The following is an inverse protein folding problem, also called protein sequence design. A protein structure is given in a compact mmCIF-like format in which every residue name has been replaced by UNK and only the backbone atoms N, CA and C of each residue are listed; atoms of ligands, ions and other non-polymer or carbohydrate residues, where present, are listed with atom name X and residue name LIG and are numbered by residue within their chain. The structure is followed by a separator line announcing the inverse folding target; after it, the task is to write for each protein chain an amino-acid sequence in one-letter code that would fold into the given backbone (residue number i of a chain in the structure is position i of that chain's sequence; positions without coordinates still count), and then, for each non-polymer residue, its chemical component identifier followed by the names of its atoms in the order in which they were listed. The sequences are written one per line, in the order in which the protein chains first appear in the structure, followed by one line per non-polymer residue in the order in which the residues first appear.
data_IF_472878939939
#
_entry.id   IF_472878939939
#
_cell.length_a   1.000
_cell.length_b   1.000
_cell.length_c   1.000
_cell.angle_alpha   90.00
_cell.angle_beta   90.00
_cell.angle_gamma   90.00
#
_symmetry.space_group_name_H-M   'P 1'
#
loop_
_entity.id
_entity.type
_entity.pdbx_description
1 polymer ?
#
# COMPACT_ATOMS: atom_id res chain seq x y z
N UNK A 1 5.03 -7.49 -16.74
CA UNK A 1 3.96 -6.66 -16.63
C UNK A 1 3.72 -6.92 -15.01
N UNK A 2 2.62 -6.24 -14.31
CA UNK A 2 2.24 -6.29 -13.04
C UNK A 2 1.36 -6.68 -13.12
N UNK A 3 0.62 -7.55 -11.96
CA UNK A 3 -1.00 -8.10 -11.95
C UNK A 3 -1.44 -7.83 -11.21
N UNK A 4 -0.97 -7.71 -9.62
CA UNK A 4 -1.73 -7.91 -8.49
C UNK A 4 -0.56 -6.80 -7.41
N UNK A 5 -1.37 -5.68 -6.99
CA UNK A 5 -0.72 -5.20 -5.48
C UNK A 5 -1.05 -6.68 -4.24
N UNK A 6 -0.03 -7.00 -4.17
CA UNK A 6 -0.35 -8.48 -3.30
C UNK A 6 0.49 -8.15 -1.92
N UNK A 7 1.38 -7.53 -1.65
CA UNK A 7 1.54 -6.87 -0.31
C UNK A 7 1.93 -6.07 0.36
N UNK A 8 2.49 -5.27 1.25
CA UNK A 8 2.80 -4.03 2.11
C UNK A 8 4.29 -4.68 2.72
N UNK A 9 5.17 -4.07 3.05
CA UNK A 9 6.11 -4.32 3.74
C UNK A 9 6.53 -2.51 4.45
N UNK A 10 6.21 -3.34 6.18
CA UNK A 10 6.24 -2.40 7.26
C UNK A 10 7.49 -2.13 7.70
N UNK A 11 8.39 -0.92 7.78
CA UNK A 11 9.92 -1.58 8.69
C UNK A 11 9.47 -0.83 10.19
N UNK A 12 9.59 -1.30 10.83
CA UNK A 12 9.00 -1.64 12.63
C UNK A 12 10.16 -1.59 13.28
N UNK A 13 10.24 -0.82 14.86
CA UNK A 13 10.79 -1.41 15.88
C UNK A 13 10.45 -2.32 16.57
N UNK A 14 9.43 -2.78 16.57
CA UNK A 14 8.52 -4.18 17.31
C UNK A 14 7.29 -4.61 16.59
N UNK A 15 7.97 -5.77 15.10
CA UNK A 15 7.23 -6.50 14.85
C UNK A 15 5.60 -7.16 15.65
N UNK A 16 5.89 -7.81 16.58
CA UNK A 16 4.63 -8.48 17.71
C UNK A 16 3.86 -7.52 17.63
N UNK A 17 3.86 -6.12 18.18
CA UNK A 17 2.97 -5.47 18.37
C UNK A 17 1.56 -4.67 17.03
N UNK A 18 2.36 -4.79 15.42
CA UNK A 18 2.45 -4.52 14.48
C UNK A 18 1.46 -5.93 14.44
N UNK A 19 1.92 -7.12 14.29
CA UNK A 19 1.26 -8.28 13.91
C UNK A 19 -0.17 -8.32 15.45
N UNK A 20 0.13 -8.34 16.36
CA UNK A 20 -0.77 -8.26 17.30
C UNK A 20 -1.88 -7.17 17.02
N UNK A 21 -2.05 -6.02 16.38
CA UNK A 21 -2.63 -5.31 15.95
C UNK A 21 -3.60 -6.29 14.21
N UNK A 22 -3.06 -5.89 13.35
CA UNK A 22 -3.41 -7.00 12.22
C UNK A 22 -4.33 -8.57 12.75
N UNK A 23 -4.22 -8.97 13.27
CA UNK A 23 -4.98 -10.35 13.97
C UNK A 23 -6.42 -9.60 14.72
N UNK A 24 -6.00 -8.85 16.08
CA UNK A 24 -7.05 -7.77 16.62
C UNK A 24 -7.89 -7.30 15.59
N UNK A 25 -7.73 -6.72 14.99
CA UNK A 25 -8.30 -5.28 13.93
C UNK A 25 -8.74 -6.14 12.79
N UNK A 26 -7.91 -7.07 12.04
CA UNK A 26 -8.58 -7.85 10.40
C UNK A 26 -8.60 -9.02 10.64
N UNK A 27 -7.98 -9.68 11.94
CA UNK A 27 -8.53 -11.21 11.80
C UNK A 27 -6.96 -11.98 11.48
N UNK A 28 -6.35 -11.12 10.87
CA UNK A 28 -4.89 -11.91 9.87
C UNK A 28 -4.07 -13.11 10.45
N UNK A 29 -3.13 -13.90 9.48
CA UNK A 29 -2.80 -14.73 10.31
C UNK A 29 -1.28 -15.04 9.83
N UNK A 30 -0.07 -15.16 11.05
CA UNK A 30 1.14 -15.30 10.70
C UNK A 30 1.11 -16.39 10.26
N UNK A 31 1.61 -16.28 8.72
CA UNK A 31 2.04 -17.26 7.56
C UNK A 31 3.71 -17.59 7.24
N UNK A 32 4.27 -16.63 7.67
CA UNK A 32 6.27 -17.39 7.80
C UNK A 32 6.88 -15.79 8.59
N UNK A 33 7.94 -16.49 9.13
CA UNK A 33 8.89 -16.03 10.07
C UNK A 33 9.84 -15.93 9.78
N UNK A 34 11.44 -15.60 9.06
CA UNK A 34 12.79 -15.50 9.03
C UNK A 34 13.15 -14.43 8.92
N UNK A 35 14.71 -14.63 8.78
CA UNK A 35 16.11 -13.74 9.11
C UNK A 35 15.89 -13.37 7.38
N UNK A 36 15.88 -11.89 7.02
CA UNK A 36 16.17 -11.52 5.83
C UNK A 36 17.38 -10.95 5.66
N UNK A 37 19.16 -11.17 5.65
CA UNK A 37 20.01 -10.55 5.91
C UNK A 37 20.39 -9.63 4.80
N UNK A 38 19.80 -9.65 3.66
CA UNK A 38 19.60 -8.53 2.91
C UNK A 38 19.46 -7.34 3.16
N UNK A 39 18.24 -7.13 4.13
CA UNK A 39 17.52 -6.18 4.62
C UNK A 39 18.40 -5.68 5.78
N UNK A 40 18.59 -6.43 7.03
CA UNK A 40 19.12 -6.32 8.29
C UNK A 40 18.40 -6.62 8.79
N UNK A 41 17.41 -7.85 8.49
CA UNK A 41 16.10 -7.56 9.04
C UNK A 41 15.53 -9.18 9.80
N UNK A 42 14.43 -9.66 10.66
CA UNK A 42 13.77 -11.06 10.87
C UNK A 42 12.35 -9.97 10.08
N UNK A 43 11.93 -10.83 9.50
CA UNK A 43 10.38 -10.48 9.31
C UNK A 43 9.37 -11.34 9.77
N UNK A 44 8.49 -11.17 9.30
CA UNK A 44 6.88 -11.91 10.05
C UNK A 44 6.18 -11.52 8.77
N UNK A 45 5.61 -12.48 8.52
CA UNK A 45 4.85 -12.19 7.37
C UNK A 45 3.08 -12.50 7.74
N UNK A 46 2.24 -11.55 7.60
CA UNK A 46 1.00 -11.87 8.21
C UNK A 46 -0.08 -12.01 6.85
N UNK A 47 -1.33 -13.07 6.79
CA UNK A 47 -2.08 -12.79 5.70
C UNK A 47 -3.03 -12.44 5.81
N UNK A 48 -3.75 -11.28 4.96
CA UNK A 48 -5.08 -10.64 4.76
C UNK A 48 -5.64 -10.66 3.71
N UNK A 49 -6.69 -11.16 3.63
CA UNK A 49 -7.16 -11.65 2.50
C UNK A 49 -6.52 -12.41 1.63
N UNK A 50 -6.16 -12.30 0.65
CA UNK A 50 -4.96 -12.75 -0.43
C UNK A 50 -3.93 -12.11 -0.41
N UNK A 51 -3.34 -11.12 0.36
CA UNK A 51 -2.59 -9.81 0.34
C UNK A 51 -1.78 -10.51 1.59
N UNK A 52 -0.49 -10.48 1.91
CA UNK A 52 0.24 -10.04 2.46
C UNK A 52 0.96 -9.21 3.02
N UNK A 53 1.15 -8.82 4.56
CA UNK A 53 2.16 -7.51 5.33
C UNK A 53 3.60 -8.26 5.85
N UNK A 54 4.54 -7.92 5.86
CA UNK A 54 5.40 -8.29 5.96
C UNK A 54 5.90 -7.14 6.86
N UNK A 55 6.43 -7.35 8.29
CA UNK A 55 6.98 -6.85 9.45
C UNK A 55 8.19 -6.96 9.32
N UNK A 56 9.27 -5.96 9.23
CA UNK A 56 10.66 -5.77 9.17
C UNK A 56 11.02 -5.22 10.02
N UNK A 57 11.53 -6.15 11.74
CA UNK A 57 12.12 -5.46 12.72
C UNK A 57 13.66 -5.66 12.52
N UNK A 58 14.62 -4.73 12.69
CA UNK A 58 15.78 -4.47 12.51
C UNK A 58 16.25 -6.03 13.28
N UNK A 59 17.28 -6.42 12.05
CA UNK A 59 18.54 -7.19 13.31
C UNK A 59 19.72 -6.84 13.53
N UNK A 60 20.27 -5.31 13.03
CA UNK A 60 21.86 -5.19 13.37
C UNK A 60 21.32 -3.93 12.59
N UNK A 61 22.45 -4.03 11.45
CA UNK A 61 22.64 -2.48 10.43
C UNK A 61 21.55 -3.16 9.36
N UNK A 62 21.52 -2.01 8.68
CA UNK A 62 21.19 -2.37 7.24
C UNK A 62 20.16 -1.19 6.55
N UNK A 63 19.16 -1.55 5.37
CA UNK A 63 18.33 -0.83 5.17
C UNK A 63 17.04 -0.45 5.98
N UNK A 64 16.70 -1.41 6.77
CA UNK A 64 15.37 -1.43 7.35
C UNK A 64 15.88 -0.09 8.88
N UNK A 65 16.80 -0.69 9.23
CA UNK A 65 17.51 -0.03 10.50
C UNK A 65 17.75 1.37 10.21
N UNK A 66 18.30 1.80 8.90
CA UNK A 66 18.24 3.18 8.49
C UNK A 66 17.07 3.71 8.46
N UNK A 67 16.32 3.34 8.05
CA UNK A 67 14.33 3.93 7.57
C UNK A 67 14.28 4.10 8.90
N UNK A 68 14.00 3.18 9.72
CA UNK A 68 13.61 3.36 11.15
C UNK A 68 14.59 4.93 11.83
N UNK A 69 15.67 4.67 12.06
CA UNK A 69 16.59 5.91 12.56
C UNK A 69 15.91 7.29 11.28
N UNK A 70 15.66 7.00 10.74
CA UNK A 70 15.08 8.45 9.69
C UNK A 70 13.95 8.64 9.98
N UNK A 71 12.96 7.85 10.48
CA UNK A 71 11.43 7.96 10.57
C UNK A 71 11.06 8.14 12.24
N UNK A 72 12.12 7.40 12.74
CA UNK A 72 11.53 7.37 14.19
C UNK A 72 10.66 6.60 14.67
N UNK A 73 9.89 5.50 13.74
CA UNK A 73 8.81 5.10 14.12
C UNK A 73 8.45 4.16 12.84
N UNK A 74 7.31 3.11 13.26
CA UNK A 74 6.40 2.23 12.13
C UNK A 74 6.06 2.82 11.23
N UNK A 75 6.29 2.32 9.80
CA UNK A 75 5.78 2.91 8.38
C UNK A 75 5.59 1.90 7.10
N UNK A 76 5.20 2.32 6.19
CA UNK A 76 5.26 1.77 5.02
C UNK A 76 6.50 1.89 4.31
N UNK A 77 7.70 0.86 4.42
CA UNK A 77 8.59 1.04 3.92
C UNK A 77 8.76 0.39 2.33
N UNK A 78 7.76 0.00 1.93
CA UNK A 78 8.03 -0.71 0.68
C UNK A 78 6.20 -1.15 0.20
N UNK A 79 6.56 -1.44 -1.12
CA UNK A 79 5.06 -1.94 -1.20
C UNK A 79 4.96 -3.04 -2.42
N UNK A 80 4.50 -4.11 -2.62
CA UNK A 80 4.77 -5.87 -3.56
C UNK A 80 3.75 -5.55 -4.74
N UNK A 81 4.30 -5.98 -5.60
CA UNK A 81 3.44 -6.35 -6.71
C UNK A 81 3.68 -8.05 -7.22
N UNK A 82 2.75 -8.74 -7.43
CA UNK A 82 2.94 -10.13 -8.47
C UNK A 82 3.00 -9.64 -10.05
N UNK A 83 3.99 -10.67 -10.23
CA UNK A 83 3.86 -10.59 -11.94
C UNK A 83 4.24 -12.33 -12.38
N UNK A 84 4.03 -12.35 -13.29
CA UNK A 84 4.04 -14.23 -13.97
C UNK A 84 5.15 -14.21 -14.68
N UNK A 85 6.38 -13.04 -14.54
CA UNK A 85 7.60 -12.90 -15.06
C UNK A 85 8.31 -11.98 -13.91
N UNK A 86 8.69 -12.29 -12.85
CA UNK A 86 9.00 -11.01 -12.13
C UNK A 86 10.55 -10.53 -12.40
N UNK A 87 11.38 -11.27 -13.17
CA UNK A 87 12.99 -11.38 -13.69
C UNK A 87 12.48 -10.66 -14.89
N UNK A 88 11.80 -10.77 -15.64
CA UNK A 88 11.63 -9.51 -16.54
C UNK A 88 11.62 -8.48 -16.50
N UNK A 89 10.48 -8.37 -15.41
CA UNK A 89 9.97 -7.22 -14.53
C UNK A 89 11.16 -6.34 -13.87
N UNK A 90 12.39 -7.17 -13.43
CA UNK A 90 13.59 -6.45 -12.77
C UNK A 90 14.34 -5.91 -13.78
N UNK A 91 14.30 -6.78 -14.96
CA UNK A 91 14.89 -6.07 -16.28
C UNK A 91 14.21 -4.87 -16.48
N UNK A 92 13.37 -4.77 -16.82
CA UNK A 92 12.87 -3.95 -17.44
C UNK A 92 13.08 -2.04 -16.36
N UNK A 93 13.03 -2.43 -14.92
CA UNK A 93 13.30 -1.80 -13.91
C UNK A 93 14.64 -1.37 -14.03
N UNK A 94 15.52 -2.07 -14.35
CA UNK A 94 17.10 -1.91 -14.03
C UNK A 94 17.35 -1.06 -15.35
N UNK A 95 16.81 -1.56 -16.89
CA UNK A 95 16.87 -0.48 -17.98
C UNK A 95 16.35 0.72 -17.81
N UNK A 96 15.45 1.18 -16.91
CA UNK A 96 14.58 2.36 -16.96
C UNK A 96 15.41 3.08 -15.48
N UNK A 97 16.60 2.68 -15.01
CA UNK A 97 17.54 3.24 -14.05
C UNK A 97 17.24 2.91 -12.61
N UNK A 98 16.56 2.07 -12.59
CA UNK A 98 16.07 1.36 -11.16
C UNK A 98 17.25 0.54 -10.25
N UNK A 99 17.85 0.79 -8.68
CA UNK A 99 18.24 -0.13 -8.68
C UNK A 99 17.25 -1.50 -8.00
N UNK A 100 18.58 -2.67 -8.28
CA UNK A 100 17.16 -3.53 -8.24
C UNK A 100 18.32 -4.95 -7.59
N UNK A 101 17.41 -5.40 -6.58
CA UNK A 101 18.51 -6.35 -5.76
C UNK A 101 17.25 -7.73 -5.49
N UNK A 102 17.94 -8.49 -5.91
CA UNK A 102 17.39 -10.27 -5.97
C UNK A 102 17.20 -10.73 -4.52
N UNK A 103 15.78 -11.54 -3.84
CA UNK A 103 16.19 -11.84 -2.68
C UNK A 103 15.17 -13.42 -3.30
N UNK A 104 16.01 -14.42 -3.57
CA UNK A 104 15.09 -15.96 -4.05
C UNK A 104 14.69 -15.04 -5.32
N UNK A 105 13.30 -15.34 -5.34
CA UNK A 105 12.49 -15.75 -7.04
C UNK A 105 11.87 -14.36 -6.87
N UNK A 106 11.73 -13.21 -5.92
CA UNK A 106 11.40 -12.17 -6.18
C UNK A 106 12.59 -10.88 -5.73
N UNK A 107 11.99 -9.92 -6.25
CA UNK A 107 13.15 -8.79 -6.50
C UNK A 107 12.80 -7.48 -5.93
N UNK A 108 13.79 -6.78 -5.32
CA UNK A 108 13.70 -5.45 -4.55
C UNK A 108 13.49 -4.20 -5.68
N UNK A 109 13.17 -3.81 -5.93
CA UNK A 109 13.33 -2.51 -7.10
C UNK A 109 12.80 -1.10 -6.22
N UNK A 110 14.10 -0.23 -6.22
CA UNK A 110 14.26 1.03 -5.65
C UNK A 110 14.91 2.34 -6.54
N UNK A 111 13.82 2.78 -6.74
CA UNK A 111 13.37 4.08 -7.58
C UNK A 111 13.52 5.39 -6.65
N UNK A 112 14.30 6.33 -6.94
CA UNK A 112 14.80 7.90 -7.11
C UNK A 112 13.26 8.28 -7.04
N UNK A 113 12.55 8.89 -5.99
CA UNK A 113 11.45 9.94 -6.09
C UNK A 113 12.10 11.01 -5.08
N UNK A 114 12.18 12.23 -5.53
CA UNK A 114 12.77 13.63 -5.22
C UNK A 114 13.80 13.23 -4.06
N UNK A 115 14.98 12.74 -4.65
CA UNK A 115 16.20 12.10 -3.42
C UNK A 115 15.70 11.35 -2.63
N UNK A 116 14.28 10.57 -2.26
CA UNK A 116 14.27 9.41 -1.68
C UNK A 116 14.29 8.39 -2.34
N UNK A 117 14.33 7.34 -1.65
CA UNK A 117 14.55 5.77 -2.29
C UNK A 117 13.09 5.41 -1.89
N UNK A 118 12.05 5.20 -2.92
CA UNK A 118 10.79 4.37 -2.88
C UNK A 118 11.01 2.81 -3.32
N UNK A 119 10.63 1.97 -2.63
CA UNK A 119 11.02 0.72 -2.74
C UNK A 119 9.92 -0.33 -2.95
N UNK A 120 9.99 -0.91 -4.40
CA UNK A 120 8.86 -1.90 -4.57
C UNK A 120 9.34 -3.47 -4.15
N UNK A 121 8.31 -4.07 -4.13
CA UNK A 121 8.83 -6.05 -4.39
C UNK A 121 7.96 -6.56 -5.66
N UNK A 122 8.40 -7.02 -6.64
CA UNK A 122 7.80 -7.81 -7.36
C UNK A 122 7.98 -8.87 -6.92
N UNK A 123 7.42 -10.39 -7.05
CA UNK A 123 7.45 -11.43 -6.84
C UNK A 123 6.66 -12.20 -7.56
N UNK A 124 6.75 -13.45 -7.65
CA UNK A 124 5.66 -14.52 -8.59
C UNK A 124 4.20 -14.58 -7.77
N UNK A 125 3.28 -14.53 -9.56
CA UNK A 125 2.32 -14.71 -9.01
C UNK A 125 1.75 -16.13 -7.99
N UNK A 126 0.81 -16.19 -7.36
CA UNK A 126 0.77 -16.94 -5.81
C UNK A 126 -0.23 -17.51 -5.43
N UNK A 127 -1.30 -18.21 -5.96
CA UNK A 127 -2.58 -18.60 -5.11
C UNK A 127 -2.10 -18.07 -3.39
N UNK A 128 -3.15 -17.65 -3.01
CA UNK A 128 -3.16 -17.72 -1.48
C UNK A 128 -3.99 -18.01 -0.64
N UNK A 129 -4.51 -18.71 0.01
CA UNK A 129 -5.28 -19.16 0.80
C UNK A 129 -6.19 -17.81 1.34
N UNK A 130 -7.31 -17.32 1.48
CA UNK A 130 -7.44 -15.75 2.45
C UNK A 130 -7.69 -16.15 3.80
N UNK A 131 -7.19 -14.94 4.44
CA UNK A 131 -7.47 -15.30 5.70
C UNK A 131 -8.06 -13.60 6.52
N UNK A 132 -8.44 -13.97 7.85
CA UNK A 132 -9.22 -12.71 8.44
C UNK A 132 -10.01 -12.37 7.15
N UNK A 133 -10.47 -10.61 7.36
CA UNK A 133 -11.56 -10.06 7.19
C UNK A 133 -11.26 -9.37 5.90
N UNK A 134 -10.11 -8.81 5.20
CA UNK A 134 -9.72 -8.30 3.83
C UNK A 134 -10.08 -9.18 2.56
N UNK A 135 -10.70 -9.09 1.19
CA UNK A 135 -10.53 -9.65 0.20
C UNK A 135 -9.04 -9.36 0.10
N UNK A 136 -9.01 -8.42 -0.62
CA UNK A 136 -7.61 -8.64 -1.08
C UNK A 136 -6.63 -7.15 -0.99
N UNK A 137 -5.40 -6.49 -1.15
CA UNK A 137 -5.04 -5.06 -1.22
C UNK A 137 -4.98 -4.74 -2.89
N UNK A 138 -5.41 -3.87 -3.19
CA UNK A 138 -5.62 -3.20 -4.56
C UNK A 138 -4.39 -1.92 -4.74
N UNK A 139 -3.92 -1.48 -3.79
CA UNK A 139 -3.42 -0.57 -3.78
C UNK A 139 -2.23 -0.06 -3.08
N UNK A 140 -1.18 0.87 -3.33
CA UNK A 140 -0.04 1.21 -2.30
C UNK A 140 0.11 2.60 -2.80
N UNK A 141 0.08 3.65 -2.38
CA UNK A 141 0.02 5.08 -2.48
C UNK A 141 1.26 6.01 -1.78
N UNK A 142 1.57 6.46 -3.28
CA UNK A 142 3.34 7.03 -2.67
C UNK A 142 3.01 8.79 -3.09
N UNK A 143 3.14 9.36 -2.10
CA UNK A 143 3.15 10.60 -1.74
C UNK A 143 4.65 11.49 -2.24
N UNK A 144 4.41 11.98 -3.56
CA UNK A 144 5.47 12.88 -3.68
C UNK A 144 5.01 14.57 -4.44
N UNK A 145 6.23 15.38 -4.24
CA UNK A 145 5.58 16.79 -4.62
C UNK A 145 4.93 16.90 -6.62
N UNK A 146 6.35 16.16 -7.19
CA UNK A 146 6.74 16.22 -8.71
C UNK A 146 5.76 14.56 -8.69
N UNK A 147 4.14 15.07 -9.13
CA UNK A 147 3.80 14.07 -9.26
C UNK A 147 4.34 13.39 -10.87
N UNK A 148 4.62 14.27 -12.00
CA UNK A 148 4.97 14.01 -13.31
C UNK A 148 6.04 13.15 -13.09
N UNK A 149 7.01 13.49 -12.86
CA UNK A 149 8.40 12.96 -12.07
C UNK A 149 8.05 11.53 -11.73
N UNK A 150 7.36 11.46 -10.49
CA UNK A 150 7.15 9.91 -9.55
C UNK A 150 6.27 9.40 -10.64
N UNK A 151 5.29 9.57 -10.92
CA UNK A 151 4.34 8.49 -12.29
C UNK A 151 5.19 7.78 -13.43
N UNK A 152 6.23 9.16 -13.82
CA UNK A 152 7.23 8.41 -15.33
C UNK A 152 7.85 7.80 -14.86
N UNK A 153 8.60 7.43 -13.68
CA UNK A 153 9.55 6.66 -12.93
C UNK A 153 8.94 5.21 -13.11
N UNK A 154 7.47 5.35 -12.20
CA UNK A 154 6.83 4.20 -12.03
C UNK A 154 6.38 3.50 -13.09
N UNK A 155 5.82 4.34 -14.16
CA UNK A 155 5.42 4.12 -15.37
C UNK A 155 6.52 3.22 -16.07
N UNK A 156 7.94 3.82 -16.62
CA UNK A 156 8.95 3.22 -16.88
C UNK A 156 9.70 2.36 -16.71
N UNK A 157 9.72 2.44 -15.14
CA UNK A 157 10.12 0.75 -14.24
C UNK A 157 9.49 -0.70 -14.51
N UNK A 158 7.98 -0.50 -14.13
CA UNK A 158 7.17 -1.41 -14.72
C UNK A 158 6.53 -1.25 -15.96
N UNK A 159 6.80 -0.80 -16.94
CA UNK A 159 6.44 -0.97 -18.51
C UNK A 159 4.91 -0.54 -18.43
N UNK A 160 4.16 -0.06 -17.20
CA UNK A 160 3.05 0.62 -17.20
C UNK A 160 2.54 1.27 -18.56
N UNK A 161 0.98 0.92 -19.21
CA UNK A 161 0.35 1.42 -20.28
C UNK A 161 0.00 3.10 -19.81
N UNK A 162 0.38 3.65 -19.94
CA UNK A 162 -0.89 4.98 -19.16
C UNK A 162 -1.73 5.51 -19.99
N UNK A 163 -2.25 4.91 -21.09
CA UNK A 163 -3.75 4.85 -21.34
C UNK A 163 -4.75 4.45 -20.51
N UNK A 164 -4.27 3.43 -19.58
CA UNK A 164 -5.36 3.00 -18.50
C UNK A 164 -4.77 3.84 -17.26
N UNK A 165 -4.41 4.90 -17.04
CA UNK A 165 -4.28 5.76 -15.85
C UNK A 165 -5.03 6.31 -15.80
N UNK A 166 -6.14 6.83 -14.71
CA UNK A 166 -6.86 7.68 -14.00
C UNK A 166 -6.49 8.58 -13.18
N UNK A 167 -6.81 9.90 -13.22
CA UNK A 167 -6.63 11.09 -12.64
C UNK A 167 -7.91 11.48 -11.28
N UNK A 168 -7.32 11.31 -10.12
CA UNK A 168 -8.50 12.14 -9.22
C UNK A 168 -8.24 13.44 -8.44
N UNK A 169 -8.75 13.77 -7.80
CA UNK A 169 -8.58 15.10 -7.03
C UNK A 169 -9.22 15.07 -5.84
N UNK A 170 -8.70 15.35 -4.31
CA UNK A 170 -9.68 15.45 -3.59
C UNK A 170 -9.38 17.46 -2.58
N UNK A 171 -10.02 17.52 -2.70
CA UNK A 171 -10.05 18.75 -2.35
C UNK A 171 -10.22 18.78 -0.65
N UNK A 172 -10.94 17.82 -0.26
CA UNK A 172 -11.41 18.02 1.29
C UNK A 172 -9.88 17.10 1.79
N UNK A 173 -8.86 16.50 1.38
CA UNK A 173 -7.94 15.95 2.02
C UNK A 173 -6.55 17.14 1.02
N UNK A 174 -6.62 17.59 0.08
CA UNK A 174 -5.81 18.75 -0.59
C UNK A 174 -5.01 18.28 -1.47
N UNK A 175 -5.27 17.35 -2.65
CA UNK A 175 -3.93 16.63 -2.88
C UNK A 175 -5.00 16.14 -4.61
N UNK A 176 -3.80 16.09 -5.89
CA UNK A 176 -4.40 15.62 -6.62
C UNK A 176 -3.37 14.28 -7.07
N UNK A 177 -4.06 13.28 -7.91
CA UNK A 177 -3.25 12.36 -8.09
C UNK A 177 -3.62 11.15 -9.27
N UNK A 178 -2.71 10.17 -9.61
CA UNK A 178 -2.80 9.74 -10.10
C UNK A 178 -2.90 8.00 -10.47
N UNK A 179 -3.75 7.39 -10.63
CA UNK A 179 -3.87 5.93 -10.77
C UNK A 179 -3.24 5.18 -11.48
N UNK A 180 -2.19 4.95 -11.72
CA UNK A 180 -1.21 3.94 -12.17
C UNK A 180 -1.41 2.51 -12.61
N UNK A 181 -2.57 2.08 -13.20
CA UNK A 181 -3.53 0.55 -13.25
C UNK A 181 -2.53 0.13 -13.62
N UNK A 182 -2.35 -1.14 -13.28
CA UNK A 182 -1.65 -2.13 -14.04
C UNK A 182 -2.28 -2.88 -15.32
N UNK A 183 -3.14 -2.80 -15.31
CA UNK A 183 -4.03 -3.15 -16.83
C UNK A 183 -5.69 -2.37 -16.56
N UNK A 184 -5.97 -2.29 -17.67
CA UNK A 184 -7.01 -2.02 -17.66
C UNK A 184 -8.04 -2.70 -17.14
N UNK A 185 -9.11 -2.17 -16.53
CA UNK A 185 -10.56 -2.52 -16.12
C UNK A 185 -10.61 -3.82 -14.69
N UNK A 186 -9.10 -2.83 -14.18
CA UNK A 186 -8.82 -4.05 -13.04
C UNK A 186 -8.57 -3.01 -11.78
N UNK A 187 -8.46 -3.42 -10.61
CA UNK A 187 -8.57 -2.26 -9.69
C UNK A 187 -6.79 -2.46 -9.08
N UNK A 188 -6.23 -3.45 -9.24
CA UNK A 188 -4.71 -3.31 -8.70
C UNK A 188 -3.89 -2.01 -9.59
N UNK A 189 -3.49 -1.35 -8.81
CA UNK A 189 -1.87 -0.22 -9.09
C UNK A 189 -1.15 0.66 -8.25
N UNK A 190 -0.11 1.29 -8.20
CA UNK A 190 0.36 2.25 -7.40
C UNK A 190 -0.03 3.75 -7.75
N UNK A 191 -0.76 4.49 -6.94
CA UNK A 191 -1.46 5.63 -6.81
C UNK A 191 -0.09 7.06 -6.98
N UNK A 192 0.31 7.96 -6.99
CA UNK A 192 0.94 9.13 -6.41
C UNK A 192 0.01 9.78 -6.61
N UNK A 193 0.20 10.61 -5.46
CA UNK A 193 -0.47 11.97 -5.05
C UNK A 193 0.81 12.91 -4.34
N UNK A 194 -0.22 13.68 -4.93
CA UNK A 194 0.40 15.26 -4.80
C UNK A 194 -0.46 16.64 -4.06
N UNK A 195 0.24 17.14 -2.83
CA UNK A 195 -0.55 17.83 -2.42
C UNK A 195 -0.61 19.31 -3.18
N UNK A 196 -1.78 19.50 -3.10
CA UNK A 196 -2.15 20.87 -3.77
C UNK A 196 -2.39 22.26 -2.37
N UNK A 197 -2.44 21.70 -1.63
CA UNK A 197 -2.37 22.54 0.12
C UNK A 197 -1.66 22.51 1.23
N UNK A 198 -0.27 23.01 1.00
CA UNK A 198 0.40 22.61 2.08
C UNK A 198 0.08 22.70 4.01
N UNK A 199 -1.23 22.98 4.03
CA UNK A 199 -1.88 23.14 4.85
C UNK A 199 -2.42 22.18 5.82
N UNK A 200 -3.52 21.20 4.06
CA UNK A 200 -4.12 20.16 4.47
C UNK A 200 -3.25 18.96 5.28
N UNK A 201 -3.62 17.33 5.29
CA UNK A 201 -3.03 16.70 5.93
C UNK A 201 -1.74 16.03 4.88
N UNK A 202 -1.81 16.13 4.12
CA UNK A 202 -1.09 15.48 2.79
C UNK A 202 0.14 16.69 2.60
N UNK A 203 -0.33 18.13 2.48
CA UNK A 203 1.12 18.99 2.83
C UNK A 203 1.76 19.09 3.69
N UNK A 204 1.07 18.78 5.15
CA UNK A 204 1.76 18.68 6.09
C UNK A 204 2.71 17.35 6.16
N UNK A 205 2.05 16.27 5.92
CA UNK A 205 2.80 15.32 6.01
C UNK A 205 4.13 15.07 4.93
N UNK A 206 3.89 15.74 3.64
CA UNK A 206 5.08 15.51 2.29
C UNK A 206 6.50 16.42 3.23
N UNK A 207 5.73 17.82 3.63
CA UNK A 207 6.75 18.47 4.63
C UNK A 207 7.71 18.32 5.59
N UNK A 208 7.35 16.97 6.20
CA UNK A 208 8.00 16.21 7.10
C UNK A 208 8.69 15.10 6.81
N UNK A 209 8.20 14.28 5.72
CA UNK A 209 8.37 13.34 5.23
C UNK A 209 9.10 13.13 4.07
N UNK A 210 8.89 14.01 3.47
CA UNK A 210 9.11 14.31 1.85
C UNK A 210 8.79 12.77 1.27
N UNK A 211 9.14 12.66 -0.29
CA UNK A 211 8.52 11.46 -0.70
C UNK A 211 8.28 10.31 0.08
N UNK A 212 7.55 9.59 -0.15
CA UNK A 212 7.40 7.98 0.72
C UNK A 212 6.08 7.44 0.33
N UNK A 213 5.71 6.27 0.72
CA UNK A 213 4.75 5.62 0.81
C UNK A 213 4.10 6.15 1.99
N UNK A 214 2.58 6.44 1.67
CA UNK A 214 1.52 7.10 2.72
C UNK A 214 0.70 6.13 2.96
N UNK A 215 0.03 5.57 2.30
CA UNK A 215 -1.30 4.18 2.80
C UNK A 215 -1.09 2.78 1.86
N UNK A 216 -1.82 1.74 1.93
CA UNK A 216 -2.60 1.38 1.02
C UNK A 216 -3.99 0.72 0.64
N UNK A 217 -4.65 0.53 0.22
CA UNK A 217 -5.54 0.36 -0.07
C UNK A 217 -6.35 -1.38 -0.14
N UNK A 218 -7.38 -1.65 0.08
CA UNK A 218 -8.10 -3.15 0.29
C UNK A 218 -9.38 -2.67 0.15
N UNK A 219 -9.62 -4.15 -0.34
CA UNK A 219 -11.72 -4.64 -0.27
C UNK A 219 -11.76 -5.43 0.57
N UNK A 220 -12.96 -5.25 1.62
CA UNK A 220 -13.57 -5.94 2.31
C UNK A 220 -15.38 -6.19 2.02
N UNK A 221 -15.56 -7.46 2.52
CA UNK A 221 -17.17 -7.55 2.22
C UNK A 221 -17.96 -6.61 3.89
N UNK A 222 -17.28 -7.66 4.59
CA UNK A 222 -17.82 -6.81 6.14
C UNK A 222 -16.71 -5.45 7.02
N UNK A 223 -17.34 -4.30 6.13
CA UNK A 223 -16.79 -3.07 6.94
C UNK A 223 -17.30 -2.73 8.34
N UNK A 224 -18.54 -3.10 8.48
CA UNK A 224 -19.09 -3.11 9.92
C UNK A 224 -18.25 -4.09 10.85
N UNK A 225 -18.25 -4.76 10.66
CA UNK A 225 -17.19 -5.88 11.44
C UNK A 225 -15.75 -5.50 11.62
N UNK A 226 -15.33 -4.88 10.69
CA UNK A 226 -13.76 -4.10 10.72
C UNK A 226 -14.03 -2.63 11.72
N UNK A 227 -15.06 -1.94 11.32
CA UNK A 227 -15.07 -1.02 12.44
C UNK A 227 -15.64 -1.62 13.72
N UNK A 228 -16.55 -2.34 13.94
CA UNK A 228 -16.60 -2.86 15.13
C UNK A 228 -15.21 -3.32 16.20
N UNK A 229 -14.15 -3.89 15.43
CA UNK A 229 -12.66 -4.56 15.80
C UNK A 229 -12.28 -3.18 16.22
N UNK A 230 -12.06 -1.93 16.00
CA UNK A 230 -11.15 -0.86 15.83
C UNK A 230 -11.86 0.14 17.53
N UNK A 231 -10.79 0.35 17.85
CA UNK A 231 -11.10 0.76 19.63
C UNK A 231 -11.18 2.56 18.97
N UNK A 232 -12.12 3.55 19.33
CA UNK A 232 -12.40 4.70 19.27
C UNK A 232 -11.56 5.61 18.77
N UNK A 233 -11.88 6.65 17.90
CA UNK A 233 -10.51 7.66 17.71
C UNK A 233 -9.36 6.81 16.36
N UNK A 234 -9.74 5.27 16.25
CA UNK A 234 -8.83 4.37 15.39
C UNK A 234 -8.68 4.39 13.87
N UNK A 235 -9.99 5.15 13.63
CA UNK A 235 -10.54 4.84 12.09
C UNK A 235 -11.91 6.17 12.15
N UNK A 236 -11.13 6.53 10.47
CA UNK A 236 -12.76 7.34 9.97
C UNK A 236 -13.16 6.57 9.17
N UNK A 237 -14.35 7.18 8.97
CA UNK A 237 -15.69 5.89 8.40
C UNK A 237 -16.17 7.41 7.34
N UNK A 238 -16.46 6.93 6.25
CA UNK A 238 -17.05 7.14 5.03
C UNK A 238 -18.75 6.68 4.93
N UNK A 239 -19.85 7.24 5.53
CA UNK A 239 -21.07 6.94 5.67
C UNK A 239 -21.81 7.76 4.75
N UNK A 240 -22.23 7.39 3.66
CA UNK A 240 -23.55 8.68 3.38
C UNK A 240 -24.80 8.91 4.50
N UNK A 241 -25.21 10.07 4.16
CA UNK A 241 -26.41 10.58 5.26
C UNK A 241 -27.35 9.90 4.70
N UNK A 242 -27.94 9.23 6.18
CA UNK A 242 -29.48 8.52 5.91
C UNK A 242 -29.10 7.29 5.90
N UNK A 243 -27.71 6.51 5.51
CA UNK A 243 -27.62 5.27 5.63
C UNK A 243 -27.65 4.41 6.88
N UNK A 244 -28.13 3.76 6.99
CA UNK A 244 -28.56 2.76 8.37
C UNK A 244 -26.79 2.37 8.77
N UNK A 245 -26.72 2.35 10.06
CA UNK A 245 -25.19 1.75 10.42
C UNK A 245 -25.02 0.14 10.41
N UNK A 246 -26.37 -0.37 9.99
CA UNK A 246 -26.48 -1.78 10.13
C UNK A 246 -25.94 -2.15 8.99
N UNK A 247 -25.62 -1.44 7.52
CA UNK A 247 -25.35 -1.56 6.51
C UNK A 247 -23.67 -0.86 6.22
N UNK A 248 -22.90 -1.61 5.48
CA UNK A 248 -21.59 -1.78 5.24
C UNK A 248 -21.06 0.02 5.09
N UNK A 249 -20.57 0.97 5.67
CA UNK A 249 -19.81 2.49 5.23
C UNK A 249 -19.49 2.10 3.67
N UNK A 250 -19.30 2.93 3.03
CA UNK A 250 -18.23 3.05 1.48
C UNK A 250 -16.99 3.07 1.53
N UNK A 251 -16.64 3.23 2.82
CA UNK A 251 -14.84 3.47 2.88
C UNK A 251 -14.70 3.61 4.65
N UNK A 252 -13.98 2.87 5.00
CA UNK A 252 -12.80 3.08 6.26
C UNK A 252 -11.61 3.70 5.91
N UNK A 253 -11.12 4.29 6.96
CA UNK A 253 -9.54 4.78 6.61
C UNK A 253 -9.43 4.18 8.42
N UNK A 254 -8.32 3.29 8.25
CA UNK A 254 -7.50 2.72 9.92
C UNK A 254 -6.52 3.57 9.65
N UNK A 255 -6.30 3.96 11.20
CA UNK A 255 -4.72 5.23 11.60
C UNK A 255 -3.83 4.24 11.51
N UNK A 256 -2.71 4.74 11.44
CA UNK A 256 -1.08 3.50 11.59
C UNK A 256 -1.18 3.78 13.00
N UNK A 257 -1.58 4.06 14.14
CA UNK A 257 -1.39 3.92 15.89
C UNK A 257 -2.40 2.62 15.51
N UNK A 258 -3.29 2.09 14.84
CA UNK A 258 -3.70 1.43 15.27
C UNK A 258 -3.74 0.18 14.73
N UNK A 259 -3.18 0.15 13.39
CA UNK A 259 -2.13 -0.96 12.43
C UNK A 259 -0.56 -1.58 12.27
N UNK A 260 0.01 -0.77 13.22
CA UNK A 260 1.59 -0.79 13.59
C UNK A 260 2.14 -0.17 12.68
N UNK A 261 1.43 1.35 12.47
CA UNK A 261 2.44 2.17 11.36
C UNK A 261 1.55 2.14 10.14
N UNK A 262 0.66 1.47 9.96
CA UNK A 262 0.08 1.39 8.66
C UNK A 262 -0.81 2.18 7.97
N UNK A 263 -1.35 3.15 7.54
CA UNK A 263 -2.57 4.02 7.25
C UNK A 263 -3.46 3.15 5.93
N UNK A 264 -4.11 2.49 6.36
CA UNK A 264 -5.15 1.53 5.29
C UNK A 264 -6.85 1.90 4.92
N UNK A 265 -6.60 2.03 3.83
CA UNK A 265 -8.11 2.57 3.23
C UNK A 265 -8.88 1.02 3.12
N UNK A 266 -10.09 0.69 3.43
CA UNK A 266 -11.10 -0.40 3.29
C UNK A 266 -11.81 0.13 2.81
N UNK A 267 -12.26 -0.10 1.41
CA UNK A 267 -13.16 0.11 0.31
C UNK A 267 -14.69 -1.12 0.81
N UNK A 268 -15.90 -1.15 0.78
CA UNK A 268 -16.95 -1.96 0.37
C UNK A 268 -16.16 -2.53 -1.44
N UNK A 269 -17.03 -3.67 -1.22
CA UNK A 269 -16.89 -4.21 -2.77
C UNK A 269 -17.15 -3.13 -3.87
N UNK A 270 -16.37 -2.97 -4.74
CA UNK A 270 -17.11 -2.14 -6.28
C UNK A 270 -16.63 -0.89 -6.12
N UNK A 271 -16.77 -0.10 -4.42
CA UNK A 271 -16.51 0.95 -4.49
C UNK A 271 -15.61 1.86 -4.67
N UNK A 272 -14.47 0.92 -4.90
CA UNK A 272 -13.18 1.36 -5.37
C UNK A 272 -13.01 2.08 -6.74
N UNK A 273 -14.29 1.60 -7.92
CA UNK A 273 -14.43 1.47 -8.96
C UNK A 273 -14.96 3.42 -9.25
N UNK A 274 -15.59 4.22 -8.61
CA UNK A 274 -15.91 5.19 -8.05
C UNK A 274 -14.98 6.66 -8.52
N UNK A 275 -13.43 5.97 -7.77
CA UNK A 275 -12.50 6.81 -8.26
C UNK A 275 -11.59 6.21 -9.25
N UNK A 276 -11.74 5.19 -9.94
CA UNK A 276 -10.67 4.26 -10.83
C UNK A 276 -11.32 4.38 -11.99
N UNK A 277 -12.43 5.47 -12.44
CA UNK A 277 -12.76 5.78 -13.98
C UNK A 277 -13.81 5.28 -14.19
N UNK A 278 -14.57 4.34 -14.02
CA UNK A 278 -15.54 3.20 -13.90
C UNK A 278 -16.86 3.53 -13.17
N UNK A 279 -17.42 4.75 -12.59
CA UNK A 279 -18.40 4.83 -11.39
C UNK A 279 -20.05 3.96 -11.87
N UNK A 280 -19.93 3.48 -13.18
CA UNK A 280 -20.97 2.39 -13.40
C UNK A 280 -20.96 0.95 -12.86
N UNK A 281 -19.53 0.80 -12.72
CA UNK A 281 -19.19 -0.67 -11.95
C UNK A 281 -19.90 -0.95 -10.68
N UNK A 282 -19.84 0.44 -9.99
CA UNK A 282 -20.20 0.13 -8.46
C UNK A 282 -21.49 0.08 -8.03
N UNK A 283 -22.09 -0.96 -6.94
CA UNK A 283 -22.89 -1.99 -7.25
C UNK A 283 -23.28 -0.84 -5.63
N UNK A 284 -24.59 -0.40 -5.71
CA UNK A 284 -25.62 0.08 -5.11
C UNK A 284 -25.30 -0.85 -3.42
N UNK A 285 -25.86 -0.55 -2.07
CA UNK A 285 -26.22 -1.28 -1.12
C UNK A 285 -27.89 -0.90 -0.79
#
# INVERSE_FOLDING_TARGET
MLTEVDRLLVATPDAAAGVNAWKRVLGAEVVRHDAVPGLGAVRTVVRAGRSDVEFLQPDGTGPVADALARRGRAHVWAAGAASPDPAAAARTARSAGARVEAEGDRYHVELEIEGAPIRFVVSPEAERQPAGRLDFLYEATVLAADQAGAVARIRDAFGLDETGFTTITSELFGYTGVLTLFRPGQLHRFEVITPIDSTKTMGRYHAREGASFYMGFAEAQDLTAIEAAIPAGGVTIDRPEGRSPSLNPDQVWIHPPTLGGVMLGVSRPSMAWMWSGFPERVTPL
#
